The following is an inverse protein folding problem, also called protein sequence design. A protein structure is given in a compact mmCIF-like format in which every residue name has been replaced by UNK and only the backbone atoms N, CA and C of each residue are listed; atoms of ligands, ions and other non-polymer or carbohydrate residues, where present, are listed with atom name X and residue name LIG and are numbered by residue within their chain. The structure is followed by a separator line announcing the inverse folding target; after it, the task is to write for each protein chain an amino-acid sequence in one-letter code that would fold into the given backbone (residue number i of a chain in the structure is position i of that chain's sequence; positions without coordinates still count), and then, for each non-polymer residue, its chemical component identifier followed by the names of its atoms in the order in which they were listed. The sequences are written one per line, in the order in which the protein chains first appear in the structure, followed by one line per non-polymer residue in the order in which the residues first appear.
data_IF_937006991550
#
_entry.id   IF_937006991550
#
_cell.length_a   1.000
_cell.length_b   1.000
_cell.length_c   1.000
_cell.angle_alpha   90.00
_cell.angle_beta   90.00
_cell.angle_gamma   90.00
#
_symmetry.space_group_name_H-M   'P 1'
#
loop_
_entity.id
_entity.type
_entity.pdbx_description
1 polymer ?
#
# COMPACT_ATOMS: atom_id res chain seq x y z
N UNK A 1 -11.22 26.16 37.39
CA UNK A 1 -12.57 25.73 36.99
C UNK A 1 -12.62 24.27 36.15
N UNK A 2 -13.03 23.36 37.04
CA UNK A 2 -13.04 21.82 36.73
C UNK A 2 -14.11 22.40 35.54
N UNK A 3 -13.67 21.52 33.85
CA UNK A 3 -14.54 21.22 33.41
C UNK A 3 -15.73 20.61 33.52
N UNK A 4 -16.84 21.22 33.24
CA UNK A 4 -18.58 20.14 33.24
C UNK A 4 -17.94 18.31 32.38
N UNK A 5 -18.45 17.85 33.57
CA UNK A 5 -18.07 16.23 33.20
C UNK A 5 -19.06 15.50 31.67
N UNK A 6 -19.93 16.45 31.54
CA UNK A 6 -21.12 16.62 30.34
C UNK A 6 -20.10 17.21 29.28
N UNK A 7 -19.12 17.93 29.35
CA UNK A 7 -18.28 18.30 28.22
C UNK A 7 -16.97 17.67 27.91
N UNK A 8 -16.16 16.60 28.68
CA UNK A 8 -15.70 16.06 28.50
C UNK A 8 -15.92 14.82 27.81
N UNK A 9 -16.72 14.87 28.31
CA UNK A 9 -18.13 13.41 27.38
C UNK A 9 -17.92 13.97 26.15
N UNK A 10 -18.53 14.91 25.97
CA UNK A 10 -19.02 15.26 24.19
C UNK A 10 -17.80 15.11 23.57
N UNK A 11 -16.46 15.62 24.58
CA UNK A 11 -15.62 16.03 23.56
C UNK A 11 -15.38 14.64 23.37
N UNK A 12 -14.89 13.55 24.12
CA UNK A 12 -14.65 12.37 23.74
C UNK A 12 -15.47 11.38 23.11
N UNK A 13 -16.93 11.87 22.91
CA UNK A 13 -17.89 11.32 21.73
C UNK A 13 -17.67 11.70 20.68
N UNK A 14 -17.03 13.02 20.03
CA UNK A 14 -16.95 13.81 19.15
C UNK A 14 -15.44 12.65 18.59
N UNK A 15 -13.91 12.66 19.11
CA UNK A 15 -13.14 12.33 18.76
C UNK A 15 -13.05 10.68 18.46
N UNK A 16 -13.96 10.04 18.75
CA UNK A 16 -13.72 8.96 19.01
C UNK A 16 -14.49 8.34 17.93
N UNK A 17 -15.77 9.00 17.34
CA UNK A 17 -16.75 9.05 15.90
C UNK A 17 -15.44 9.51 14.76
N UNK A 18 -14.89 10.50 15.25
CA UNK A 18 -13.92 11.10 13.92
C UNK A 18 -12.67 10.02 13.60
N UNK A 19 -12.52 9.41 14.85
CA UNK A 19 -11.36 8.05 14.53
C UNK A 19 -12.33 6.94 13.96
N UNK A 20 -13.70 6.75 14.28
CA UNK A 20 -14.02 5.51 13.85
C UNK A 20 -14.29 5.81 12.26
N UNK A 21 -14.95 6.55 11.92
CA UNK A 21 -14.34 7.67 10.45
C UNK A 21 -13.24 7.59 9.66
N UNK A 22 -12.19 7.79 10.27
CA UNK A 22 -10.92 7.70 9.91
C UNK A 22 -10.53 6.11 9.29
N UNK A 23 -10.68 5.36 10.27
CA UNK A 23 -10.21 3.90 10.11
C UNK A 23 -11.25 3.27 9.38
N UNK A 24 -12.64 3.63 8.81
CA UNK A 24 -13.29 3.26 7.65
C UNK A 24 -13.55 3.71 6.41
N UNK A 25 -12.15 4.91 6.29
CA UNK A 25 -12.11 5.39 5.37
C UNK A 25 -10.89 4.95 4.89
N UNK A 26 -9.65 4.60 5.59
CA UNK A 26 -8.46 3.57 5.84
C UNK A 26 -8.69 2.63 5.33
N UNK A 27 -9.87 1.95 5.82
CA UNK A 27 -10.14 0.76 5.34
C UNK A 27 -10.85 0.27 4.23
N UNK A 28 -11.61 1.27 3.28
CA UNK A 28 -11.89 1.55 1.83
C UNK A 28 -10.82 1.55 0.90
N UNK A 29 -9.95 2.63 1.87
CA UNK A 29 -8.14 2.62 0.90
C UNK A 29 -8.19 1.33 0.63
N UNK A 30 -7.42 0.56 1.64
CA UNK A 30 -6.62 -1.13 2.04
C UNK A 30 -7.34 -1.80 0.95
N UNK A 31 -8.60 -2.24 1.05
CA UNK A 31 -9.13 -2.87 0.37
C UNK A 31 -9.29 -2.76 -1.47
N UNK A 32 -8.81 -1.13 -2.27
CA UNK A 32 -8.43 -0.89 -3.40
C UNK A 32 -7.34 -1.03 -3.37
N UNK A 33 -6.03 -1.03 -2.53
CA UNK A 33 -4.75 -1.42 -2.46
C UNK A 33 -4.64 -2.19 -3.61
N UNK A 34 -3.08 -2.09 -4.84
CA UNK A 34 -3.07 -3.42 -5.40
C UNK A 34 -1.36 -3.32 -5.59
N UNK A 35 -0.24 -3.86 -5.28
CA UNK A 35 1.07 -3.39 -5.39
C UNK A 35 1.84 -4.45 -6.35
N UNK A 36 2.58 -4.15 -7.17
CA UNK A 36 3.01 -5.18 -8.44
C UNK A 36 4.85 -4.45 -8.06
N UNK A 37 5.77 -5.95 -8.22
CA UNK A 37 6.95 -5.61 -8.29
C UNK A 37 7.17 -6.39 -8.90
N UNK A 38 8.62 -6.03 -9.67
CA UNK A 38 9.57 -7.32 -10.86
C UNK A 38 10.79 -7.72 -9.77
N UNK A 39 11.23 -9.21 -10.44
CA UNK A 39 12.04 -9.71 -10.02
C UNK A 39 13.28 -9.18 -10.08
N UNK A 40 14.68 -9.40 -9.84
CA UNK A 40 15.89 -8.48 -9.94
C UNK A 40 15.90 -8.55 -11.15
N UNK A 41 16.26 -9.91 -11.62
CA UNK A 41 16.61 -9.98 -13.13
C UNK A 41 15.45 -9.96 -14.20
N UNK A 42 14.22 -9.04 -13.85
CA UNK A 42 13.32 -7.99 -14.23
C UNK A 42 12.57 -8.99 -15.44
N UNK A 43 12.53 -10.87 -15.24
CA UNK A 43 11.79 -11.20 -15.80
C UNK A 43 10.48 -11.87 -15.69
N UNK A 44 10.39 -11.10 -14.20
CA UNK A 44 8.77 -11.79 -13.32
C UNK A 44 8.49 -10.49 -13.01
N UNK A 45 7.24 -10.24 -13.16
CA UNK A 45 6.18 -9.05 -12.34
C UNK A 45 5.25 -9.63 -11.71
N UNK A 46 4.92 -9.87 -10.18
CA UNK A 46 4.20 -10.20 -8.91
C UNK A 46 2.77 -8.70 -8.93
N UNK A 47 2.03 -9.21 -8.76
CA UNK A 47 0.82 -8.26 -8.63
C UNK A 47 -0.14 -8.68 -7.24
N UNK A 48 -0.12 -8.30 -6.05
CA UNK A 48 -0.60 -8.82 -5.02
C UNK A 48 -2.05 -7.77 -5.28
N UNK A 49 -3.17 -8.30 -4.10
CA UNK A 49 -3.82 -7.66 -4.10
C UNK A 49 -4.32 -7.24 -2.22
N UNK A 50 -5.50 -6.62 -1.88
CA UNK A 50 -5.53 -6.02 -0.69
C UNK A 50 -5.41 -6.66 0.59
N UNK A 51 -5.31 -8.38 0.45
CA UNK A 51 -4.58 -9.04 1.36
C UNK A 51 -3.38 -9.55 1.73
N UNK A 52 -3.08 -9.27 0.22
CA UNK A 52 -0.95 -9.72 0.19
C UNK A 52 -1.72 -11.36 -0.48
N UNK A 53 -2.61 -11.58 -0.99
CA UNK A 53 -2.76 -12.78 -2.11
C UNK A 53 -1.83 -12.14 -3.55
N UNK A 54 -1.85 -13.23 -4.55
CA UNK A 54 -1.34 -13.38 -5.83
C UNK A 54 -2.35 -12.88 -6.48
N UNK A 55 -2.21 -11.60 -6.74
CA UNK A 55 -3.71 -11.81 -8.36
C UNK A 55 -3.16 -11.32 -9.51
N UNK A 56 -1.63 -11.12 -9.50
CA UNK A 56 -1.32 -11.88 -10.68
C UNK A 56 0.15 -12.01 -11.01
N UNK A 57 0.87 -12.41 -12.26
CA UNK A 57 2.18 -12.88 -12.40
C UNK A 57 1.91 -12.42 -14.31
N UNK A 58 3.09 -11.87 -14.42
CA UNK A 58 3.19 -11.13 -15.60
C UNK A 58 5.11 -12.09 -15.87
N UNK A 59 5.26 -12.11 -17.09
CA UNK A 59 6.38 -12.83 -17.57
C UNK A 59 6.64 -12.20 -18.95
N UNK A 60 7.98 -11.38 -18.42
CA UNK A 60 8.32 -10.21 -18.89
C UNK A 60 9.39 -10.45 -20.07
N UNK A 61 9.42 -9.41 -21.60
CA UNK A 61 10.42 -9.68 -22.03
C UNK A 61 10.94 -11.02 -23.24
N UNK A 62 9.99 -12.04 -22.70
CA UNK A 62 10.45 -13.70 -23.01
C UNK A 62 11.79 -14.11 -22.56
N UNK A 63 11.98 -13.30 -21.39
CA UNK A 63 13.22 -13.82 -20.39
C UNK A 63 13.29 -15.21 -19.85
N UNK A 64 11.99 -15.51 -19.36
CA UNK A 64 11.65 -16.55 -19.04
C UNK A 64 11.38 -17.78 -19.88
N UNK A 65 12.36 -17.94 -20.97
CA UNK A 65 12.59 -18.68 -21.95
C UNK A 65 13.64 -19.12 -22.24
N UNK A 66 14.94 -18.51 -21.52
CA UNK A 66 16.42 -18.51 -21.93
C UNK A 66 16.52 -18.98 -20.16
N UNK A 67 15.57 -19.25 -19.14
CA UNK A 67 15.65 -19.71 -17.83
C UNK A 67 15.80 -20.65 -17.69
N UNK A 68 16.46 -21.69 -16.45
CA UNK A 68 16.05 -22.95 -16.08
C UNK A 68 14.86 -22.95 -15.26
N UNK A 69 13.98 -23.75 -15.16
CA UNK A 69 12.76 -24.23 -14.27
C UNK A 69 13.13 -23.33 -12.88
N UNK A 70 14.26 -23.58 -12.02
CA UNK A 70 14.36 -23.08 -10.79
C UNK A 70 14.66 -21.61 -10.90
N UNK A 71 15.69 -20.85 -11.86
CA UNK A 71 15.64 -19.59 -12.34
C UNK A 71 14.27 -18.93 -12.31
N UNK A 72 13.83 -19.60 -12.91
CA UNK A 72 12.37 -18.87 -13.35
C UNK A 72 11.01 -19.24 -11.93
N UNK A 73 11.33 -20.41 -11.45
CA UNK A 73 10.71 -20.29 -10.04
C UNK A 73 11.14 -19.33 -8.68
N UNK A 74 12.47 -19.09 -8.58
CA UNK A 74 13.32 -18.22 -7.85
C UNK A 74 12.68 -16.61 -7.64
N UNK A 75 12.95 -16.38 -9.12
CA UNK A 75 12.10 -15.13 -9.70
C UNK A 75 10.60 -15.25 -9.22
N UNK A 76 10.17 -15.65 -9.78
CA UNK A 76 8.87 -15.56 -9.23
C UNK A 76 8.09 -15.52 -7.73
N UNK A 77 9.27 -16.50 -6.87
CA UNK A 77 8.79 -16.05 -5.36
C UNK A 77 9.65 -14.96 -4.72
N UNK A 78 10.54 -14.76 -5.52
CA UNK A 78 11.50 -13.28 -5.01
C UNK A 78 10.32 -12.18 -5.34
N UNK A 79 9.75 -11.92 -6.55
CA UNK A 79 8.48 -11.18 -6.66
C UNK A 79 7.37 -10.95 -5.73
N UNK A 80 6.98 -12.49 -5.67
CA UNK A 80 5.43 -12.82 -4.92
C UNK A 80 6.21 -12.07 -3.60
N UNK A 81 7.26 -12.71 -2.92
CA UNK A 81 7.74 -12.23 -1.63
C UNK A 81 7.22 -10.44 -1.42
N UNK A 82 8.30 -9.86 -2.17
CA UNK A 82 8.50 -8.38 -2.37
C UNK A 82 7.52 -7.66 -2.29
N UNK A 83 6.65 -8.13 -3.18
CA UNK A 83 5.05 -7.74 -3.47
C UNK A 83 4.09 -7.80 -2.53
N UNK A 84 4.11 -8.93 -1.93
CA UNK A 84 2.92 -9.12 -0.35
C UNK A 84 3.87 -7.96 0.65
N UNK A 85 5.37 -7.83 0.80
CA UNK A 85 5.77 -7.77 1.99
C UNK A 85 5.62 -5.38 1.25
N UNK A 86 5.72 -5.58 0.49
CA UNK A 86 5.23 -4.22 0.30
C UNK A 86 3.92 -3.80 0.34
N UNK A 87 2.73 -4.83 0.15
CA UNK A 87 1.42 -4.92 0.49
C UNK A 87 1.02 -4.58 2.25
N UNK A 88 1.96 -5.55 2.93
CA UNK A 88 1.87 -5.37 4.11
C UNK A 88 2.24 -3.81 4.94
N UNK A 89 3.62 -3.42 4.35
CA UNK A 89 3.81 -2.19 4.84
C UNK A 89 3.02 -0.98 4.77
N UNK A 90 2.01 -0.79 3.40
CA UNK A 90 1.61 -0.51 3.03
C UNK A 90 0.12 -0.55 4.24
N UNK A 91 -0.29 -1.35 4.62
CA UNK A 91 -1.16 -1.69 5.67
C UNK A 91 -0.75 -1.03 6.79
N UNK A 92 0.59 -1.66 7.27
CA UNK A 92 1.45 -0.98 8.36
C UNK A 92 1.27 0.65 8.53
N UNK A 93 1.48 0.92 7.71
CA UNK A 93 1.71 2.45 7.55
C UNK A 93 -0.03 3.48 7.44
N UNK A 94 -0.67 2.18 7.00
CA UNK A 94 -1.96 3.42 6.71
C UNK A 94 -2.45 3.42 8.23
N UNK A 95 -2.19 1.84 8.81
CA UNK A 95 -2.84 2.13 10.68
C UNK A 95 -2.25 2.49 11.40
N UNK A 96 -0.64 3.08 11.66
CA UNK A 96 -0.05 3.56 12.30
C UNK A 96 -0.63 4.72 12.77
N UNK A 97 -1.47 5.72 12.06
CA UNK A 97 -1.82 6.87 13.36
C UNK A 97 -3.25 6.02 14.05
N UNK A 98 -3.67 5.08 14.29
CA UNK A 98 -4.75 4.76 14.46
C UNK A 98 -3.64 3.57 16.41
N UNK A 99 -2.58 3.20 16.25
CA UNK A 99 -1.75 2.16 16.90
C UNK A 99 -1.17 3.62 18.19
N UNK A 100 -1.38 5.03 18.25
CA UNK A 100 -1.25 5.71 18.87
C UNK A 100 -2.49 6.15 20.22
N UNK A 101 -1.67 6.24 21.08
CA UNK A 101 -2.90 7.23 22.26
C UNK A 101 -3.14 8.76 21.46
N UNK A 102 -4.58 8.99 21.70
CA UNK A 102 -5.03 9.98 21.35
C UNK A 102 -4.60 10.94 21.50
N UNK A 103 -3.79 12.43 21.56
CA UNK A 103 -3.73 13.51 21.63
C UNK A 103 -4.74 14.30 22.83
N UNK A 104 -5.68 14.42 22.22
CA UNK A 104 -6.59 15.49 23.08
C UNK A 104 -7.78 14.58 23.75
N UNK A 105 -7.92 13.42 24.05
CA UNK A 105 -8.53 12.56 25.05
C UNK A 105 -7.28 11.25 25.41
N UNK A 106 -6.21 11.17 26.65
CA UNK A 106 -5.66 10.62 26.88
C UNK A 106 -6.27 8.99 27.15
N UNK A 107 -7.64 9.12 27.45
CA UNK A 107 -8.66 7.59 27.96
C UNK A 107 -8.55 7.35 26.99
N UNK A 108 -8.57 7.21 25.27
CA UNK A 108 -8.60 7.28 24.36
C UNK A 108 -7.26 6.19 23.83
N UNK A 109 -7.15 4.99 23.99
CA UNK A 109 -5.83 4.19 23.87
C UNK A 109 -5.38 3.94 22.34
N UNK A 110 -4.98 4.16 21.59
CA UNK A 110 -4.06 3.57 20.45
C UNK A 110 -4.55 1.93 20.37
N UNK A 111 -4.68 1.25 19.00
CA UNK A 111 -4.36 0.14 19.01
C UNK A 111 -3.17 -0.75 19.44
N UNK A 112 -3.05 -1.83 20.54
CA UNK A 112 -1.51 -1.67 20.65
C UNK A 112 -1.19 -3.47 19.33
N UNK A 113 -0.58 -3.62 17.96
CA UNK A 113 -0.57 -4.07 17.25
C UNK A 113 0.95 -4.54 16.81
N UNK A 114 0.98 -5.70 16.90
CA UNK A 114 2.50 -6.23 17.04
C UNK A 114 2.93 -7.01 15.76
N UNK A 115 3.22 -5.55 15.14
CA UNK A 115 3.26 -5.81 13.47
C UNK A 115 4.22 -6.71 13.14
N UNK A 116 5.27 -7.06 13.97
CA UNK A 116 5.99 -8.17 13.42
C UNK A 116 5.37 -9.51 13.69
N UNK A 117 4.64 -9.43 14.93
CA UNK A 117 3.71 -10.98 14.54
C UNK A 117 2.95 -10.99 13.61
N UNK A 118 1.95 -10.27 13.64
CA UNK A 118 1.29 -10.00 12.20
C UNK A 118 1.96 -10.50 11.02
N UNK A 119 2.91 -9.84 10.59
CA UNK A 119 3.47 -9.84 8.81
C UNK A 119 4.76 -10.36 8.75
N UNK A 120 5.37 -10.04 9.91
CA UNK A 120 6.90 -10.64 10.26
C UNK A 120 7.84 -10.18 10.30
N UNK A 121 9.32 -9.96 10.35
CA UNK A 121 10.11 -8.36 11.15
C UNK A 121 10.52 -7.60 9.68
N UNK A 122 10.10 -8.27 8.10
CA UNK A 122 10.41 -7.70 6.81
C UNK A 122 9.82 -6.59 7.04
N UNK A 123 8.58 -6.51 7.57
CA UNK A 123 7.10 -5.16 6.92
C UNK A 123 7.99 -3.74 7.68
N UNK A 124 9.19 -3.97 8.73
CA UNK A 124 9.73 -3.29 9.97
C UNK A 124 10.85 -2.93 8.76
N UNK A 125 11.66 -3.53 7.96
CA UNK A 125 12.73 -2.83 7.78
C UNK A 125 12.56 -1.68 6.17
N UNK A 126 13.53 -0.02 6.70
CA UNK A 126 13.19 0.45 5.85
C UNK A 126 13.78 0.45 4.51
N UNK A 127 12.65 0.41 3.53
CA UNK A 127 13.04 0.59 2.52
C UNK A 127 13.70 1.77 1.99
N UNK A 128 15.44 1.90 1.70
CA UNK A 128 16.73 2.62 1.21
C UNK A 128 15.98 2.54 -0.27
N UNK A 129 15.41 2.27 -1.22
CA UNK A 129 14.61 2.31 -2.52
C UNK A 129 13.31 2.90 -2.81
N UNK A 130 12.63 3.23 -2.32
CA UNK A 130 11.58 4.17 -2.62
C UNK A 130 11.79 5.58 -3.49
N UNK A 131 12.96 5.70 -3.97
CA UNK A 131 12.81 6.49 -5.01
C UNK A 131 11.53 6.14 -6.30
N UNK A 132 9.98 6.31 -6.16
CA UNK A 132 9.33 6.75 -6.80
C UNK A 132 9.43 6.52 -8.27
N UNK A 133 9.63 5.38 -8.71
CA UNK A 133 9.14 5.21 -10.05
C UNK A 133 7.25 4.99 -9.96
N UNK A 134 7.24 6.13 -9.82
CA UNK A 134 5.45 6.47 -10.08
C UNK A 134 4.92 6.10 -11.62
N UNK A 135 4.98 5.16 -11.62
CA UNK A 135 4.37 4.72 -13.62
C UNK A 135 2.78 4.64 -12.95
N UNK A 136 2.45 5.95 -12.67
CA UNK A 136 1.01 6.55 -12.90
C UNK A 136 1.57 7.10 -14.11
N UNK A 137 1.07 6.16 -15.46
CA UNK A 137 -0.16 6.27 -16.55
C UNK A 137 0.26 7.80 -17.62
N UNK A 138 1.83 7.61 -17.70
CA UNK A 138 1.48 8.27 -19.04
C UNK A 138 0.48 8.65 -20.26
N UNK A 139 0.00 9.40 -20.08
CA UNK A 139 -1.03 10.14 -21.25
C UNK A 139 0.03 10.39 -21.88
N UNK A 140 -0.35 9.36 -23.27
CA UNK A 140 0.15 9.55 -24.02
C UNK A 140 0.50 10.92 -25.26
N UNK A 141 0.66 11.61 -25.24
CA UNK A 141 1.17 12.69 -26.19
C UNK A 141 1.31 13.01 -28.02
N UNK A 142 -0.39 11.96 -27.88
CA UNK A 142 -0.36 12.00 -29.69
C UNK A 142 -1.72 12.35 -29.93
N UNK A 143 -2.18 13.37 -29.13
CA UNK A 143 -3.90 13.58 -29.44
C UNK A 143 -3.43 14.97 -29.88
N UNK A 144 -2.14 15.88 -30.23
CA UNK A 144 -2.32 16.59 -31.37
C UNK A 144 -1.21 16.93 -32.84
N UNK A 145 -1.88 15.31 -33.25
CA UNK A 145 -1.12 15.85 -34.76
C UNK A 145 -1.80 15.13 -36.05
N UNK A 146 -3.36 14.87 -35.71
CA UNK A 146 -3.98 14.89 -36.53
C UNK A 146 -5.54 15.88 -36.18
N UNK A 147 -5.04 16.58 -37.61
CA UNK A 147 -6.88 17.69 -37.98
C UNK A 147 -5.81 18.91 -38.14
N UNK A 148 -5.12 19.31 -38.65
CA UNK A 148 -4.66 20.60 -39.87
C UNK A 148 -4.66 19.94 -41.14
N UNK A 149 -5.99 20.49 -41.86
CA UNK A 149 -6.13 20.81 -42.80
C UNK A 149 -7.53 21.38 -43.49
N UNK A 150 -7.54 21.98 -44.13
CA UNK A 150 -8.70 23.18 -44.64
C UNK A 150 -8.60 24.58 -44.90
N UNK A 151 -7.77 24.71 -45.89
CA UNK A 151 -7.43 26.10 -46.16
C UNK A 151 -9.07 26.61 -47.13
N UNK A 152 -9.03 27.58 -46.97
CA UNK A 152 -9.64 28.59 -48.13
C UNK A 152 -11.15 29.82 -47.81
#
# INVERSE_FOLDING_TARGET
MAEPLEKRLEKAMVELQEAQEAIARTERELRQASFSVLSSDRAVRATVGPQGELTGIEFLENKHRDMSPQELAASVLEASSAARTKMNRHVMKAMAPFAEPSSHVPELKGFELDWERIFGPEVLRDDDEDTARDDTRATPAWRDALGEDGED
#
